data_IF_854619575026
#
_entry.id   IF_854619575026
#
_cell.length_a   1.000
_cell.length_b   1.000
_cell.length_c   1.000
_cell.angle_alpha   90.00
_cell.angle_beta   90.00
_cell.angle_gamma   90.00
#
_symmetry.space_group_name_H-M   'P 1'
#
loop_
_entity.id
_entity.type
_entity.pdbx_description
1 polymer ?
#
# COMPACT_ATOMS: atom_id res chain seq x y z
N UNK A 1 -5.19 31.52 -26.69
CA UNK A 1 -4.56 31.09 -25.35
C UNK A 1 -2.95 31.73 -25.31
N UNK A 2 -2.71 32.61 -26.75
CA UNK A 2 -1.77 32.73 -26.70
C UNK A 2 -1.11 34.43 -26.33
N UNK A 3 -2.25 35.42 -26.18
CA UNK A 3 -1.83 36.78 -25.90
C UNK A 3 -2.05 37.01 -24.76
N UNK A 4 -2.47 36.04 -23.65
CA UNK A 4 -2.52 36.62 -21.95
C UNK A 4 -1.58 36.26 -21.09
N UNK A 5 -0.16 36.84 -21.16
CA UNK A 5 0.87 36.30 -20.26
C UNK A 5 0.35 36.94 -18.98
N UNK A 6 0.10 37.41 -18.58
CA UNK A 6 -0.75 37.92 -17.29
C UNK A 6 -1.16 36.85 -17.09
N UNK A 7 -2.74 36.21 -17.48
CA UNK A 7 -2.80 35.11 -16.65
C UNK A 7 -2.28 33.95 -16.89
N UNK A 8 -1.34 33.69 -17.57
CA UNK A 8 -0.27 32.45 -17.37
C UNK A 8 0.34 32.33 -16.08
N UNK A 9 1.20 33.81 -15.95
CA UNK A 9 1.89 34.46 -14.80
C UNK A 9 1.11 34.19 -12.96
N UNK A 10 -0.44 34.33 -13.16
CA UNK A 10 -1.34 34.39 -12.21
C UNK A 10 -1.09 33.05 -11.79
N UNK A 11 -1.80 32.37 -12.96
CA UNK A 11 -2.57 30.56 -12.95
C UNK A 11 -1.01 29.66 -12.41
N UNK A 12 0.26 30.11 -12.82
CA UNK A 12 1.34 29.75 -12.53
C UNK A 12 1.81 30.01 -11.18
N UNK A 13 2.00 31.47 -10.52
CA UNK A 13 2.05 31.12 -9.71
C UNK A 13 0.63 31.43 -8.31
N UNK A 14 -0.12 31.03 -8.49
CA UNK A 14 -1.18 30.01 -7.42
C UNK A 14 -1.30 28.76 -7.45
N UNK A 15 -0.55 27.68 -8.66
CA UNK A 15 -0.09 26.81 -8.55
C UNK A 15 0.85 26.69 -7.93
N UNK A 16 1.89 27.30 -7.72
CA UNK A 16 3.30 27.10 -7.10
C UNK A 16 3.22 27.55 -5.42
N UNK A 17 2.12 28.10 -5.49
CA UNK A 17 1.66 28.26 -3.72
C UNK A 17 0.97 27.62 -3.15
N UNK A 18 0.16 26.44 -4.02
CA UNK A 18 -0.77 25.54 -3.83
C UNK A 18 0.31 24.27 -3.52
N UNK A 19 1.24 24.16 -4.43
CA UNK A 19 2.26 23.61 -4.08
C UNK A 19 3.30 23.33 -3.10
N UNK A 20 3.31 24.53 -3.12
CA UNK A 20 3.89 25.17 -1.61
C UNK A 20 3.55 24.65 0.01
N UNK A 21 2.57 24.96 0.12
CA UNK A 21 1.20 25.32 0.82
C UNK A 21 1.29 23.57 1.13
N UNK A 22 1.31 22.73 0.25
CA UNK A 22 0.51 21.26 0.59
C UNK A 22 1.95 20.79 0.96
N UNK A 23 3.12 21.12 0.29
CA UNK A 23 4.19 20.36 0.85
C UNK A 23 4.81 20.88 2.37
N UNK A 24 4.57 21.87 2.46
CA UNK A 24 4.80 22.32 4.05
C UNK A 24 4.41 21.46 4.70
N UNK A 25 3.25 20.90 4.66
CA UNK A 25 2.77 20.53 6.08
C UNK A 25 2.92 18.62 5.67
N UNK A 26 4.10 18.14 5.09
CA UNK A 26 4.58 17.07 5.45
C UNK A 26 4.84 16.67 6.94
N UNK A 27 3.71 15.63 7.70
CA UNK A 27 4.26 14.97 8.92
C UNK A 27 5.81 14.21 9.35
N UNK A 28 5.75 14.60 9.93
CA UNK A 28 7.61 13.83 10.43
C UNK A 28 7.57 12.38 10.66
N UNK A 29 6.36 11.82 10.08
CA UNK A 29 6.08 10.55 10.09
C UNK A 29 6.94 9.78 8.71
N UNK A 30 7.23 8.94 8.83
CA UNK A 30 8.04 8.27 7.81
C UNK A 30 6.75 7.78 6.69
N UNK A 31 7.35 8.33 5.17
CA UNK A 31 5.86 8.20 3.95
C UNK A 31 6.32 6.56 3.91
N UNK A 32 5.06 5.93 3.92
CA UNK A 32 5.24 4.67 3.03
C UNK A 32 5.61 4.39 1.28
N UNK A 33 6.33 3.50 1.22
CA UNK A 33 6.19 3.31 -0.11
C UNK A 33 5.02 3.57 -1.36
N UNK A 34 4.08 2.85 -0.33
CA UNK A 34 2.97 2.66 -1.17
C UNK A 34 2.18 3.99 -1.50
N UNK A 35 2.81 5.09 -0.57
CA UNK A 35 2.19 6.34 -0.38
C UNK A 35 3.30 7.65 -1.27
N UNK A 36 4.12 6.91 -1.65
CA UNK A 36 5.23 7.70 -2.02
C UNK A 36 4.81 7.22 -3.40
N UNK A 37 3.92 6.74 -4.61
CA UNK A 37 4.49 6.73 -5.92
C UNK A 37 4.50 7.85 -6.62
N UNK A 38 3.82 8.68 -6.01
CA UNK A 38 3.54 10.23 -6.85
C UNK A 38 5.17 11.29 -5.96
N UNK A 39 5.12 11.59 -5.29
CA UNK A 39 5.98 12.24 -4.27
C UNK A 39 7.65 11.84 -4.73
N UNK A 40 7.77 10.51 -4.98
CA UNK A 40 8.96 10.24 -5.25
C UNK A 40 9.36 10.32 -6.76
N UNK A 41 8.75 10.79 -7.55
CA UNK A 41 8.62 11.26 -8.71
C UNK A 41 9.27 9.72 -9.77
N UNK A 42 9.34 9.72 -11.25
CA UNK A 42 9.69 9.00 -12.11
C UNK A 42 10.96 8.45 -11.98
N UNK A 43 10.82 6.63 -11.90
CA UNK A 43 12.26 5.86 -11.96
C UNK A 43 13.25 6.35 -13.06
N UNK A 44 14.39 5.80 -12.80
CA UNK A 44 15.35 6.25 -13.53
C UNK A 44 15.21 5.17 -15.14
N UNK A 45 15.72 5.27 -15.42
CA UNK A 45 15.86 4.42 -16.97
C UNK A 45 16.59 3.38 -16.92
N UNK A 46 17.76 3.31 -15.53
CA UNK A 46 18.22 2.14 -15.74
C UNK A 46 17.41 1.38 -14.45
N UNK A 47 16.61 1.46 -13.94
CA UNK A 47 15.53 0.74 -12.59
C UNK A 47 14.87 0.15 -13.81
N UNK A 48 14.05 1.26 -14.77
CA UNK A 48 12.99 0.64 -15.55
C UNK A 48 13.61 -0.55 -16.39
N UNK A 49 14.74 -0.35 -16.86
CA UNK A 49 15.24 -1.89 -17.32
C UNK A 49 15.23 -3.22 -16.13
N UNK A 50 15.85 -2.45 -15.29
CA UNK A 50 15.88 -3.93 -14.37
C UNK A 50 14.67 -3.99 -14.12
N UNK A 51 13.72 -3.30 -13.95
CA UNK A 51 11.70 -3.61 -13.99
C UNK A 51 11.32 -4.71 -14.76
N UNK A 52 11.93 -4.63 -16.60
CA UNK A 52 11.97 -5.25 -17.55
C UNK A 52 11.99 -6.68 -16.94
N UNK A 53 12.94 -6.23 -16.69
CA UNK A 53 14.35 -7.89 -16.32
C UNK A 53 13.67 -8.53 -15.08
N UNK A 54 13.05 -7.90 -14.18
CA UNK A 54 12.35 -8.70 -12.94
C UNK A 54 10.92 -9.01 -13.05
N UNK A 55 10.54 -8.71 -13.97
CA UNK A 55 9.42 -9.40 -14.42
C UNK A 55 9.18 -10.53 -15.74
N UNK A 56 10.05 -10.92 -15.97
CA UNK A 56 10.94 -11.80 -17.08
C UNK A 56 11.75 -13.09 -16.83
N UNK A 57 12.40 -12.68 -15.40
CA UNK A 57 12.79 -13.25 -14.68
C UNK A 57 12.11 -14.96 -13.90
N UNK A 58 12.86 -15.30 -13.56
CA UNK A 58 12.13 -16.34 -12.58
C UNK A 58 12.43 -16.28 -11.89
N UNK A 59 11.24 -16.81 -10.53
CA UNK A 59 11.80 -15.98 -8.81
C UNK A 59 13.27 -15.90 -8.06
N UNK A 60 13.93 -16.86 -8.62
CA UNK A 60 15.09 -16.82 -7.93
C UNK A 60 16.13 -16.32 -8.41
N UNK A 61 15.64 -15.86 -9.61
CA UNK A 61 16.75 -14.48 -9.65
C UNK A 61 15.99 -13.21 -9.26
N UNK A 62 14.67 -13.31 -9.35
CA UNK A 62 13.95 -11.88 -9.24
C UNK A 62 14.79 -11.51 -7.73
N UNK A 63 15.28 -11.98 -6.94
CA UNK A 63 15.38 -11.15 -5.56
C UNK A 63 16.79 -10.66 -5.75
N UNK A 64 17.44 -11.23 -6.69
CA UNK A 64 19.32 -10.26 -7.15
C UNK A 64 18.65 -8.94 -7.76
N UNK A 65 18.03 -9.55 -8.82
CA UNK A 65 17.49 -8.29 -9.47
C UNK A 65 16.94 -6.82 -8.31
N UNK A 66 16.07 -7.37 -7.11
CA UNK A 66 16.16 -6.55 -6.23
C UNK A 66 17.00 -5.41 -5.39
N UNK A 67 18.35 -6.15 -5.30
CA UNK A 67 19.41 -5.48 -5.07
C UNK A 67 20.02 -4.62 -5.82
N UNK A 68 19.63 -5.00 -7.07
CA UNK A 68 20.28 -3.70 -7.75
C UNK A 68 19.54 -2.80 -8.09
N UNK A 69 18.27 -2.53 -7.32
CA UNK A 69 17.52 -1.24 -7.67
C UNK A 69 18.36 -0.18 -7.41
N UNK A 70 18.27 1.17 -7.70
CA UNK A 70 18.63 2.67 -6.88
C UNK A 70 17.32 2.80 -6.22
N UNK A 71 16.12 2.99 -6.89
CA UNK A 71 15.08 3.38 -5.93
C UNK A 71 14.72 2.65 -4.93
N UNK A 72 15.02 2.94 -3.99
CA UNK A 72 14.54 1.84 -2.41
C UNK A 72 13.27 1.85 -2.15
N UNK A 73 12.29 2.32 -3.66
CA UNK A 73 10.64 1.80 -3.39
C UNK A 73 10.45 0.76 -4.14
N UNK A 74 11.44 0.70 -5.61
CA UNK A 74 11.41 -0.95 -5.90
C UNK A 74 11.90 -1.76 -5.17
N UNK A 75 12.99 -1.72 -4.74
CA UNK A 75 13.48 -2.50 -4.09
C UNK A 75 12.48 -3.34 -2.67
N UNK A 76 11.33 -2.42 -2.18
CA UNK A 76 10.61 -2.67 -0.95
C UNK A 76 9.49 -3.10 -1.84
N UNK A 77 9.06 -2.79 -3.12
CA UNK A 77 7.78 -3.49 -3.82
C UNK A 77 8.27 -4.60 -4.31
N UNK A 78 9.43 -5.04 -4.94
CA UNK A 78 9.77 -5.85 -5.42
C UNK A 78 10.01 -7.13 -4.36
N UNK A 79 10.43 -6.97 -2.92
CA UNK A 79 10.57 -8.03 -1.97
C UNK A 79 9.28 -8.28 -1.55
N UNK A 80 8.14 -7.26 -1.65
CA UNK A 80 6.95 -7.54 -1.11
C UNK A 80 6.12 -8.34 -2.22
N UNK A 81 6.01 -8.05 -3.23
CA UNK A 81 5.80 -8.66 -4.31
C UNK A 81 6.08 -10.35 -4.06
N UNK A 82 7.68 -10.55 -4.04
CA UNK A 82 8.18 -12.07 -3.85
C UNK A 82 7.36 -12.56 -2.79
N UNK A 83 7.27 -11.85 -1.12
CA UNK A 83 6.87 -12.41 -0.19
C UNK A 83 5.60 -12.61 -0.47
N UNK A 84 4.17 -12.03 -1.44
CA UNK A 84 3.07 -12.54 -1.71
C UNK A 84 2.86 -13.95 -2.19
N UNK A 85 3.97 -14.11 -3.29
CA UNK A 85 3.49 -15.26 -4.60
C UNK A 85 4.56 -15.98 -4.38
N UNK A 86 5.82 -16.02 -3.65
CA UNK A 86 6.99 -16.90 -3.21
C UNK A 86 7.69 -16.89 -2.16
N UNK A 87 6.96 -16.58 -0.92
CA UNK A 87 7.81 -16.96 0.38
C UNK A 87 8.70 -17.27 0.41
N UNK A 88 8.89 -18.58 -0.31
CA UNK A 88 10.02 -19.84 0.26
C UNK A 88 11.32 -19.36 -0.45
N UNK A 89 11.53 -18.55 -1.45
CA UNK A 89 12.99 -17.95 -1.59
C UNK A 89 13.00 -16.58 -1.08
N UNK A 90 12.68 -16.34 -0.20
CA UNK A 90 13.10 -15.19 0.90
C UNK A 90 14.13 -16.07 1.62
N UNK A 91 15.38 -14.99 2.06
CA UNK A 91 16.23 -15.39 3.37
C UNK A 91 15.04 -15.25 4.69
N UNK A 92 15.05 -16.12 5.70
CA UNK A 92 14.50 -16.36 6.50
C UNK A 92 14.06 -14.19 7.61
N UNK A 93 15.04 -13.94 7.43
CA UNK A 93 15.29 -12.93 8.20
C UNK A 93 14.40 -11.67 7.36
N UNK A 94 14.27 -11.51 6.21
CA UNK A 94 13.61 -10.85 5.56
C UNK A 94 12.64 -11.09 5.54
N UNK A 95 11.63 -12.39 5.37
CA UNK A 95 10.64 -12.98 5.60
C UNK A 95 10.13 -12.63 6.80
N UNK A 96 10.28 -12.77 7.94
CA UNK A 96 10.29 -12.13 9.19
C UNK A 96 10.13 -10.81 9.51
N UNK A 97 10.71 -10.16 8.75
CA UNK A 97 11.20 -8.82 9.28
C UNK A 97 9.65 -7.87 7.94
N UNK A 98 9.28 -8.72 6.75
CA UNK A 98 8.16 -8.39 6.17
C UNK A 98 6.70 -8.88 6.59
N UNK A 99 6.73 -9.62 7.15
CA UNK A 99 5.61 -10.76 7.91
C UNK A 99 5.09 -9.88 9.16
N UNK A 100 6.07 -9.55 10.00
CA UNK A 100 5.91 -8.97 11.10
C UNK A 100 5.52 -7.19 10.84
N UNK A 101 5.86 -6.62 9.74
CA UNK A 101 5.38 -5.28 9.50
C UNK A 101 4.45 -5.49 8.91
N UNK A 102 3.73 -6.32 8.11
CA UNK A 102 2.46 -6.51 7.75
C UNK A 102 1.39 -7.00 8.79
N UNK A 103 2.04 -7.73 10.05
CA UNK A 103 1.43 -8.09 11.45
C UNK A 103 0.87 -7.10 11.78
N UNK A 104 1.85 -5.81 12.41
CA UNK A 104 1.67 -4.74 12.89
C UNK A 104 0.75 -3.64 12.42
N UNK A 105 0.87 -3.76 11.07
CA UNK A 105 -0.03 -2.58 10.32
C UNK A 105 -1.67 -3.73 10.10
N UNK A 106 -1.69 -4.48 10.18
CA UNK A 106 -3.12 -5.17 9.67
C UNK A 106 -3.68 -5.78 11.36
N UNK A 107 -3.00 -5.76 12.58
CA UNK A 107 -3.78 -6.15 13.69
C UNK A 107 -3.05 -4.74 14.61
N UNK A 108 -3.13 -3.47 14.10
CA UNK A 108 -2.84 -2.52 14.92
C UNK A 108 -4.40 -2.17 15.41
N UNK A 109 -4.36 -1.98 17.24
CA UNK A 109 -5.52 -1.74 16.94
C UNK A 109 -6.09 -0.28 17.69
N UNK A 110 -4.70 0.79 16.90
CA UNK A 110 -4.98 1.94 16.65
C UNK A 110 -6.02 2.63 15.67
N UNK A 111 -6.00 4.17 15.77
CA UNK A 111 -6.92 4.48 14.48
C UNK A 111 -6.00 4.94 13.36
N UNK A 112 -5.40 3.55 12.71
CA UNK A 112 -5.35 3.84 11.84
C UNK A 112 -5.27 4.12 10.42
N UNK A 113 -4.72 5.09 9.27
CA UNK A 113 -5.26 5.71 7.81
C UNK A 113 -5.75 4.13 7.05
N UNK A 114 -5.39 3.32 6.79
CA UNK A 114 -5.52 1.88 6.44
C UNK A 114 -6.63 1.32 7.54
N UNK A 115 -7.15 -0.21 6.76
CA UNK A 115 -8.02 -0.47 7.63
C UNK A 115 -7.38 -1.86 8.29
N UNK A 116 -8.14 -1.98 9.29
CA UNK A 116 -7.38 -2.85 10.10
C UNK A 116 -8.08 -4.03 10.39
N UNK A 117 -7.89 -5.53 11.12
CA UNK A 117 -8.63 -6.79 11.53
C UNK A 117 -10.22 -6.27 12.67
N UNK A 118 -8.98 -5.29 13.60
CA UNK A 118 -10.08 -4.83 14.84
C UNK A 118 -11.14 -4.12 13.90
N UNK A 119 -10.83 -3.14 13.64
CA UNK A 119 -11.91 -2.12 12.19
C UNK A 119 -13.07 -3.07 11.60
N UNK A 120 -12.00 -4.03 10.96
CA UNK A 120 -13.23 -5.06 9.89
C UNK A 120 -14.01 -5.65 10.74
N UNK A 121 -13.56 -6.52 11.97
CA UNK A 121 -14.82 -7.09 12.90
C UNK A 121 -15.51 -6.06 13.48
N UNK A 122 -14.92 -4.76 14.07
CA UNK A 122 -16.53 -3.50 14.51
C UNK A 122 -17.44 -3.55 13.35
N UNK A 123 -17.01 -2.75 11.88
CA UNK A 123 -18.11 -2.55 10.89
C UNK A 123 -18.72 -3.53 10.11
N UNK A 124 -17.83 -5.18 10.79
CA UNK A 124 -19.00 -6.37 10.12
C UNK A 124 -20.11 -6.23 11.18
N UNK A 125 -20.03 -5.88 12.49
CA UNK A 125 -20.84 -6.20 13.34
C UNK A 125 -21.78 -5.19 13.56
N UNK A 126 -21.48 -3.70 12.89
CA UNK A 126 -22.19 -3.24 13.29
C UNK A 126 -23.55 -3.12 11.97
N UNK A 127 -22.51 -3.65 10.52
CA UNK A 127 -23.65 -4.11 9.56
C UNK A 127 -24.63 -5.06 10.23
N UNK A 128 -24.07 -6.32 10.62
CA UNK A 128 -24.91 -7.43 10.83
C UNK A 128 -26.55 -6.73 11.91
N UNK A 129 -25.81 -5.94 12.71
CA UNK A 129 -27.57 -5.44 13.16
C UNK A 129 -28.21 -4.69 12.05
N UNK A 130 -27.67 -3.88 11.65
CA UNK A 130 -28.79 -3.06 10.54
C UNK A 130 -29.19 -4.23 9.80
N UNK A 131 -28.32 -5.15 8.57
CA UNK A 131 -29.21 -6.22 8.40
C UNK A 131 -30.05 -7.30 8.78
N UNK A 132 -29.62 -7.30 10.21
CA UNK A 132 -30.91 -8.03 10.98
C UNK A 132 -32.21 -7.22 11.47
N UNK A 133 -32.30 -6.20 11.61
CA UNK A 133 -33.21 -4.99 11.30
C UNK A 133 -34.18 -5.17 10.19
N UNK A 134 -32.88 -4.83 8.76
CA UNK A 134 -33.71 -5.37 7.93
C UNK A 134 -34.53 -6.23 7.50
N UNK A 135 -34.51 -7.64 8.23
CA UNK A 135 -34.32 -9.16 7.82
C UNK A 135 -33.79 -9.43 6.52
N UNK A 136 -32.89 -8.91 6.06
CA UNK A 136 -31.73 -9.25 5.31
C UNK A 136 -30.53 -10.58 5.11
N UNK A 137 -31.17 -11.27 5.12
CA UNK A 137 -30.41 -13.06 5.22
C UNK A 137 -29.39 -12.94 4.25
N UNK A 138 -29.89 -12.61 2.92
CA UNK A 138 -28.58 -12.78 2.49
C UNK A 138 -27.76 -11.81 2.50
N UNK A 139 -27.71 -10.56 2.87
CA UNK A 139 -26.47 -9.51 3.41
C UNK A 139 -26.25 -10.30 4.52
N UNK A 140 -26.50 -11.10 5.71
CA UNK A 140 -26.17 -11.62 6.66
C UNK A 140 -25.53 -12.87 6.49
N UNK A 141 -25.59 -13.67 5.75
CA UNK A 141 -24.46 -15.13 4.91
C UNK A 141 -23.63 -14.54 4.60
N UNK A 142 -23.81 -13.06 3.73
CA UNK A 142 -21.90 -12.22 2.96
C UNK A 142 -21.60 -12.24 4.16
N UNK A 143 -21.91 -11.61 5.21
CA UNK A 143 -21.31 -10.90 6.48
C UNK A 143 -20.35 -12.11 7.06
N UNK A 144 -20.98 -13.64 7.61
CA UNK A 144 -20.84 -14.58 7.99
C UNK A 144 -19.00 -14.96 7.27
N UNK A 145 -19.61 -14.93 5.75
CA UNK A 145 -18.33 -15.33 5.17
C UNK A 145 -17.23 -14.15 5.39
N UNK A 146 -17.42 -13.15 5.25
CA UNK A 146 -16.95 -12.23 5.67
C UNK A 146 -15.97 -12.15 6.79
N UNK A 147 -16.22 -12.62 8.24
CA UNK A 147 -16.34 -13.12 8.97
C UNK A 147 -14.64 -14.32 8.87
N UNK A 148 -15.26 -14.96 8.27
CA UNK A 148 -14.36 -16.44 8.05
C UNK A 148 -12.91 -15.69 7.39
N UNK A 149 -13.56 -15.17 6.48
CA UNK A 149 -11.96 -14.04 5.62
C UNK A 149 -11.33 -13.70 6.90
N UNK A 150 -11.89 -12.69 7.65
CA UNK A 150 -11.44 -12.11 8.98
C UNK A 150 -10.52 -12.83 9.17
N UNK A 151 -10.94 -14.00 10.22
CA UNK A 151 -10.45 -15.24 11.04
C UNK A 151 -9.53 -15.33 10.19
N UNK A 152 -9.69 -16.08 9.21
CA UNK A 152 -7.81 -16.43 8.33
C UNK A 152 -6.98 -15.55 8.38
N UNK A 153 -7.26 -14.40 7.52
CA UNK A 153 -5.84 -13.44 7.79
C UNK A 153 -5.37 -12.88 9.23
N UNK A 154 -6.53 -13.22 10.24
CA UNK A 154 -5.93 -13.17 11.76
C UNK A 154 -5.22 -14.43 12.16
N UNK A 155 -5.21 -15.49 11.56
CA UNK A 155 -5.10 -16.30 12.08
C UNK A 155 -3.17 -16.50 11.18
N UNK A 156 -3.05 -16.13 9.93
CA UNK A 156 -2.03 -15.84 8.74
C UNK A 156 -1.46 -15.28 9.95
N UNK A 157 -1.00 -14.25 10.65
CA UNK A 157 -0.71 -12.90 11.46
C UNK A 157 -0.23 -13.12 12.39
N UNK A 158 -1.06 -13.96 13.05
CA UNK A 158 -0.78 -14.12 15.21
C UNK A 158 0.31 -15.57 15.07
#
# INVERSE_FOLDING_TARGET
MQENSSFRSIVSHLLQEEFDKNNSFDSQEEILAEESLYKGGFFSNADKQLMDKFHKSEWSEKLKICDDFDDERLFYFGMRLIYEEQPSILPKEIFNNIHSSIANQVLSMNNEKWYTIPKAYKDSDDLKVKYDNENNKEMLEKLRKFDLLIDEIQRNFQ
#
